data_IF_275123737571
#
_entry.id   IF_275123737571
#
_cell.length_a   1.000
_cell.length_b   1.000
_cell.length_c   1.000
_cell.angle_alpha   90.00
_cell.angle_beta   90.00
_cell.angle_gamma   90.00
#
_symmetry.space_group_name_H-M   'P 1'
#
loop_
_entity.id
_entity.type
_entity.pdbx_description
1 polymer ?
#
# COMPACT_ATOMS: atom_id res chain seq x y z
N UNK A 1 5.92 55.87 7.07
CA UNK A 1 5.27 55.14 5.78
C UNK A 1 6.39 53.81 5.37
N UNK A 2 7.78 53.37 6.05
CA UNK A 2 8.17 52.17 5.54
C UNK A 2 7.81 51.03 6.56
N UNK A 3 7.34 51.47 7.65
CA UNK A 3 6.39 49.86 8.64
C UNK A 3 5.69 49.73 8.04
N UNK A 4 4.27 50.29 6.94
CA UNK A 4 3.61 49.89 6.33
C UNK A 4 3.89 48.66 5.02
N UNK A 5 5.16 49.81 4.59
CA UNK A 5 5.30 48.59 3.07
C UNK A 5 5.92 47.54 3.39
N UNK A 6 6.33 47.34 4.67
CA UNK A 6 7.26 46.03 5.16
C UNK A 6 5.71 45.15 5.48
N UNK A 7 5.16 45.66 6.35
CA UNK A 7 3.66 44.78 6.61
C UNK A 7 3.01 44.05 5.44
N UNK A 8 2.68 45.31 4.42
CA UNK A 8 2.34 44.61 3.19
C UNK A 8 3.36 43.72 2.20
N UNK A 9 4.36 44.11 2.50
CA UNK A 9 5.21 42.77 2.04
C UNK A 9 5.41 41.35 2.85
N UNK A 10 4.96 41.36 3.76
CA UNK A 10 5.65 40.31 5.10
C UNK A 10 4.00 39.47 4.81
N UNK A 11 2.47 39.89 4.37
CA UNK A 11 1.15 39.34 4.10
C UNK A 11 1.23 38.64 3.11
N UNK A 12 1.91 39.53 1.98
CA UNK A 12 2.10 38.99 0.73
C UNK A 12 2.74 37.28 0.65
N UNK A 13 3.73 37.80 1.47
CA UNK A 13 4.87 36.17 1.55
C UNK A 13 4.09 35.24 2.26
N UNK A 14 2.77 35.70 3.23
CA UNK A 14 2.78 34.62 3.92
C UNK A 14 1.56 34.03 2.96
N UNK A 15 1.12 34.64 2.30
CA UNK A 15 -0.25 34.12 1.22
C UNK A 15 0.45 33.36 0.66
N UNK A 16 1.62 33.75 -0.08
CA UNK A 16 2.32 32.72 -1.09
C UNK A 16 3.18 31.82 -0.43
N UNK A 17 3.15 31.51 0.46
CA UNK A 17 3.42 30.25 1.58
C UNK A 17 2.30 29.30 1.69
N UNK A 18 1.01 29.92 2.18
CA UNK A 18 0.10 29.03 2.24
C UNK A 18 -0.85 28.85 1.21
N UNK A 19 -0.10 29.84 -0.19
CA UNK A 19 -1.17 29.06 -1.33
C UNK A 19 -0.15 27.75 -2.20
N UNK A 20 1.17 27.76 -1.67
CA UNK A 20 2.09 26.66 -1.96
C UNK A 20 1.85 25.29 -0.95
N UNK A 21 1.39 25.39 0.05
CA UNK A 21 0.49 24.37 1.10
C UNK A 21 -0.43 24.22 0.74
N UNK A 22 -1.11 25.01 0.17
CA UNK A 22 -2.60 24.88 -0.05
C UNK A 22 -2.62 24.33 -1.98
N UNK A 23 -1.86 23.82 -2.24
CA UNK A 23 -1.56 22.93 -3.37
C UNK A 23 -1.96 21.30 -3.00
N UNK A 24 -3.27 21.32 -2.90
CA UNK A 24 -3.98 20.11 -2.20
C UNK A 24 -3.31 18.60 -2.55
N UNK A 25 -2.74 17.87 -1.62
CA UNK A 25 -2.22 16.84 -1.59
C UNK A 25 -2.62 15.71 -2.67
N UNK A 26 -4.12 16.01 -2.31
CA UNK A 26 -4.63 15.38 -3.76
C UNK A 26 -4.92 15.61 -5.36
N UNK A 27 -4.65 16.64 -5.13
CA UNK A 27 -5.03 17.56 -6.26
C UNK A 27 -3.14 17.01 -7.29
N UNK A 28 -2.17 17.03 -6.71
CA UNK A 28 -0.97 16.50 -6.33
C UNK A 28 -0.88 14.99 -6.87
N UNK A 29 -1.66 14.26 -6.36
CA UNK A 29 -2.09 12.61 -6.61
C UNK A 29 -2.48 12.28 -7.80
N UNK A 30 -3.77 13.03 -8.27
CA UNK A 30 -4.51 13.31 -9.13
C UNK A 30 -3.62 13.44 -10.35
N UNK A 31 -2.72 14.53 -10.82
CA UNK A 31 -1.25 14.50 -11.29
C UNK A 31 -0.46 13.96 -11.52
N UNK A 32 -0.08 13.18 -10.56
CA UNK A 32 0.82 12.07 -10.76
C UNK A 32 0.18 10.50 -11.25
N UNK A 33 -0.83 10.54 -10.63
CA UNK A 33 -1.41 9.71 -11.36
C UNK A 33 -2.03 9.40 -12.59
N UNK A 34 -1.98 10.42 -13.44
CA UNK A 34 -2.58 10.82 -14.84
C UNK A 34 -0.87 11.05 -15.27
N UNK A 35 -0.42 11.44 -15.03
CA UNK A 35 1.44 11.69 -15.57
C UNK A 35 2.37 10.28 -15.63
N UNK A 36 2.02 9.77 -14.96
CA UNK A 36 2.76 7.87 -14.67
C UNK A 36 1.78 7.12 -14.53
N UNK A 37 1.10 6.67 -15.55
CA UNK A 37 0.12 5.35 -15.63
C UNK A 37 0.58 4.15 -14.89
N UNK A 38 2.20 3.62 -15.61
CA UNK A 38 2.67 2.96 -14.78
C UNK A 38 2.75 2.38 -13.15
N UNK A 39 3.34 4.09 -12.83
CA UNK A 39 3.96 4.20 -11.58
C UNK A 39 2.03 4.39 -10.30
N UNK A 40 1.14 4.72 -11.27
CA UNK A 40 0.27 4.70 -10.47
C UNK A 40 -0.75 3.25 -10.65
N UNK A 41 -0.63 2.38 -11.44
CA UNK A 41 -1.40 0.87 -11.40
C UNK A 41 0.14 0.37 -10.90
N UNK A 42 1.17 0.49 -10.30
CA UNK A 42 1.87 -0.09 -9.15
C UNK A 42 1.38 0.15 -8.13
N UNK A 43 1.34 1.35 -7.72
CA UNK A 43 1.08 2.11 -6.55
C UNK A 43 -0.02 1.28 -6.02
N UNK A 44 -1.14 1.30 -6.86
CA UNK A 44 -2.63 0.85 -6.73
C UNK A 44 -2.50 -0.69 -5.91
N UNK A 45 -1.54 -1.50 -6.90
CA UNK A 45 -1.46 -2.76 -6.85
C UNK A 45 -0.76 -3.17 -5.37
N UNK A 46 -0.02 -2.13 -4.65
CA UNK A 46 0.88 -2.47 -3.07
C UNK A 46 -0.18 -1.70 -2.22
N UNK A 47 -0.65 -0.72 -2.79
CA UNK A 47 -1.81 -0.22 -2.11
C UNK A 47 -2.78 -1.33 -2.02
N UNK A 48 -3.72 -1.93 -2.54
CA UNK A 48 -4.78 -3.21 -2.65
C UNK A 48 -3.83 -4.38 -1.63
N UNK A 49 -2.85 -4.94 -2.06
CA UNK A 49 -2.20 -5.95 -1.04
C UNK A 49 -2.05 -5.41 0.30
N UNK A 50 -1.22 -4.25 0.75
CA UNK A 50 -1.36 -3.54 2.00
C UNK A 50 -2.61 -3.65 2.79
N UNK A 51 -3.73 -3.69 2.36
CA UNK A 51 -5.21 -3.36 2.70
C UNK A 51 -5.69 -4.56 2.79
N UNK A 52 -5.28 -5.89 1.58
CA UNK A 52 -5.68 -6.96 2.13
C UNK A 52 -5.01 -7.83 3.01
N UNK A 53 -3.46 -7.20 3.53
CA UNK A 53 -3.07 -7.61 4.14
C UNK A 53 -3.17 -7.14 6.22
N UNK A 54 -3.82 -5.75 6.11
CA UNK A 54 -4.55 -5.70 7.08
C UNK A 54 -5.87 -6.16 7.85
N UNK A 55 -6.41 -6.08 6.66
CA UNK A 55 -7.55 -7.11 6.73
C UNK A 55 -7.68 -8.62 6.72
N UNK A 56 -6.32 -8.95 6.91
CA UNK A 56 -6.26 -10.55 6.46
C UNK A 56 -6.76 -11.33 7.74
N UNK A 57 -6.35 -10.69 9.30
CA UNK A 57 -7.52 -11.40 10.08
C UNK A 57 -8.57 -11.15 10.10
N UNK A 58 -9.51 -10.72 9.55
CA UNK A 58 -10.83 -10.30 9.00
C UNK A 58 -11.48 -11.25 8.10
N UNK A 59 -10.61 -11.47 6.97
CA UNK A 59 -10.67 -11.82 6.18
C UNK A 59 -10.61 -13.48 6.25
N UNK A 60 -9.66 -14.02 6.82
CA UNK A 60 -9.28 -15.47 6.98
C UNK A 60 -8.72 -15.41 8.95
N UNK A 61 -9.55 -15.90 9.40
CA UNK A 61 -9.34 -15.86 10.87
C UNK A 61 -8.52 -17.77 10.83
N UNK A 62 -8.09 -17.88 9.79
CA UNK A 62 -7.53 -19.42 9.78
C UNK A 62 -6.09 -19.31 9.87
N UNK A 63 -5.29 -20.15 10.88
CA UNK A 63 -3.94 -20.43 10.80
C UNK A 63 -3.18 -21.06 9.47
N UNK A 64 -2.64 -20.11 8.75
CA UNK A 64 -1.69 -20.53 7.44
C UNK A 64 -1.08 -21.30 7.45
N UNK A 65 -0.38 -22.11 8.76
CA UNK A 65 0.13 -23.39 8.74
C UNK A 65 -0.43 -24.54 9.08
N UNK A 66 -1.59 -24.36 9.83
CA UNK A 66 -2.72 -25.33 10.23
C UNK A 66 -2.71 -26.45 9.24
N UNK A 67 -2.40 -27.28 8.90
CA UNK A 67 -2.80 -28.45 7.97
C UNK A 67 -3.75 -29.20 8.33
N UNK A 68 -5.09 -29.10 7.84
CA UNK A 68 -6.01 -30.00 7.86
C UNK A 68 -6.46 -31.11 7.32
N UNK A 69 -5.64 -32.13 7.54
CA UNK A 69 -5.61 -33.77 6.52
C UNK A 69 -7.16 -34.20 6.08
N UNK A 70 -7.99 -34.02 6.85
CA UNK A 70 -9.43 -33.90 6.53
C UNK A 70 -10.17 -32.96 5.44
N UNK A 71 -9.59 -32.50 5.04
CA UNK A 71 -9.85 -31.39 4.47
C UNK A 71 -8.97 -31.10 3.30
N UNK A 72 -8.07 -32.46 2.61
CA UNK A 72 -7.84 -32.03 1.60
C UNK A 72 -8.22 -31.91 0.54
N UNK A 73 -7.62 -30.84 -0.82
CA UNK A 73 -8.38 -30.85 -1.86
C UNK A 73 -10.26 -30.70 -2.20
N UNK A 74 -10.31 -30.19 -0.95
CA UNK A 74 -11.61 -29.58 -0.92
C UNK A 74 -11.86 -28.42 -1.90
N UNK A 75 -13.07 -28.57 -2.87
CA UNK A 75 -13.53 -27.62 -3.80
C UNK A 75 -13.90 -26.38 -3.10
N UNK A 76 -14.01 -24.88 -3.61
CA UNK A 76 -14.21 -23.91 -2.99
C UNK A 76 -15.73 -23.62 -2.32
N UNK A 77 -15.72 -23.48 -1.37
CA UNK A 77 -16.79 -23.32 -0.53
C UNK A 77 -17.02 -22.55 0.27
N UNK A 78 -17.60 -21.80 0.74
CA UNK A 78 -17.95 -20.68 2.04
C UNK A 78 -17.32 -20.44 3.17
N UNK A 79 -16.50 -22.07 3.54
CA UNK A 79 -15.71 -22.17 4.70
C UNK A 79 -14.46 -21.63 3.77
N UNK A 80 -14.12 -22.70 2.58
CA UNK A 80 -12.92 -22.30 1.89
C UNK A 80 -12.93 -21.41 0.43
N UNK A 81 -12.63 -20.08 0.64
CA UNK A 81 -13.58 -20.02 -0.28
C UNK A 81 -12.54 -19.69 -1.66
N UNK A 82 -11.29 -20.08 -1.55
CA UNK A 82 -10.35 -20.72 -2.54
C UNK A 82 -10.28 -22.11 -2.57
N UNK A 83 -11.18 -22.43 -2.19
CA UNK A 83 -10.70 -24.62 -1.58
C UNK A 83 -9.40 -24.04 -0.74
N UNK A 84 -8.61 -26.13 -0.76
CA UNK A 84 -7.61 -26.23 0.23
C UNK A 84 -6.28 -26.62 -0.99
N UNK A 85 -5.69 -26.33 -0.25
CA UNK A 85 -4.20 -26.99 -0.98
C UNK A 85 -4.39 -28.75 -0.78
N UNK A 86 -3.15 -29.58 -1.73
CA UNK A 86 -2.80 -30.70 -1.35
C UNK A 86 -2.75 -31.24 0.31
N UNK A 87 -2.42 -30.32 1.14
CA UNK A 87 -2.03 -30.54 2.61
C UNK A 87 -3.59 -30.22 3.58
N UNK A 88 -4.14 -29.87 2.84
CA UNK A 88 -5.75 -29.26 3.09
C UNK A 88 -5.35 -27.60 3.69
N UNK A 89 -4.62 -27.06 3.64
CA UNK A 89 -4.17 -25.66 3.80
C UNK A 89 -5.47 -24.96 3.04
N UNK A 90 -5.82 -23.85 3.69
CA UNK A 90 -6.73 -22.65 2.74
C UNK A 90 -5.66 -21.70 2.08
N UNK A 91 -6.12 -21.76 0.67
CA UNK A 91 -5.41 -20.92 -0.53
C UNK A 91 -5.48 -19.68 -0.58
N UNK A 92 -6.97 -19.64 0.19
CA UNK A 92 -6.84 -17.59 0.25
C UNK A 92 -6.20 -17.10 1.54
N UNK A 93 -6.10 -18.11 2.58
CA UNK A 93 -5.12 -17.71 3.99
C UNK A 93 -3.71 -17.61 3.03
N UNK A 94 -3.71 -18.52 2.46
CA UNK A 94 -1.57 -18.60 1.98
C UNK A 94 -1.41 -17.18 1.05
N UNK A 95 -2.17 -16.81 -0.03
CA UNK A 95 -2.20 -15.65 -0.79
C UNK A 95 -2.06 -14.80 -0.13
N UNK A 96 -2.65 -13.79 0.93
CA UNK A 96 -2.95 -13.51 1.93
C UNK A 96 -1.41 -12.85 2.98
N UNK A 97 -0.98 -13.96 3.40
CA UNK A 97 0.14 -14.23 4.41
C UNK A 97 1.18 -14.11 2.95
N UNK A 98 1.08 -14.84 1.95
CA UNK A 98 2.07 -14.91 1.33
C UNK A 98 2.50 -13.66 0.97
N UNK A 99 1.41 -12.80 0.52
CA UNK A 99 1.34 -10.96 0.24
C UNK A 99 1.95 -9.63 1.13
N UNK A 100 2.08 -10.96 2.90
CA UNK A 100 2.59 -9.88 3.85
C UNK A 100 4.23 -10.11 3.62
N UNK A 101 4.69 -11.42 3.49
CA UNK A 101 5.98 -11.29 2.96
C UNK A 101 6.63 -11.13 1.96
N UNK A 102 5.91 -10.88 1.06
CA UNK A 102 6.02 -9.74 -0.26
C UNK A 102 6.43 -8.64 0.38
N UNK A 103 5.48 -8.18 0.55
CA UNK A 103 5.50 -6.95 0.86
C UNK A 103 6.58 -6.35 1.30
N UNK A 104 7.11 -7.30 2.73
CA UNK A 104 7.93 -7.00 3.61
C UNK A 104 9.68 -6.88 3.10
N UNK A 105 9.61 -8.29 2.54
CA UNK A 105 10.82 -8.10 1.23
C UNK A 105 11.51 -7.43 -0.03
N UNK A 106 9.91 -6.48 -0.39
CA UNK A 106 9.66 -5.68 -1.33
C UNK A 106 10.28 -4.38 -1.14
N UNK A 107 9.86 -4.21 0.22
CA UNK A 107 9.87 -3.03 1.07
C UNK A 107 11.73 -3.18 1.42
N UNK A 108 11.81 -3.93 2.12
CA UNK A 108 13.80 -3.79 2.13
C UNK A 108 14.74 -4.10 0.70
N UNK A 109 14.65 -5.06 0.04
CA UNK A 109 14.82 -4.55 -1.17
C UNK A 109 14.63 -3.57 -1.67
N UNK A 110 13.72 -2.77 -2.19
CA UNK A 110 13.59 -1.01 -2.34
C UNK A 110 14.22 -0.20 -1.07
N UNK A 111 14.01 -0.54 -0.11
CA UNK A 111 15.54 0.42 0.82
C UNK A 111 16.67 -0.06 0.64
N UNK A 112 17.43 -1.50 0.90
CA UNK A 112 18.72 -1.48 -0.01
C UNK A 112 19.26 -1.04 -1.02
N UNK A 113 18.32 -1.22 -2.12
CA UNK A 113 18.73 -0.49 -3.40
C UNK A 113 18.56 1.04 -3.57
N UNK A 114 17.91 1.58 -2.86
CA UNK A 114 18.38 3.29 -2.05
C UNK A 114 19.52 3.59 -1.98
N UNK A 115 20.16 2.87 -0.96
CA UNK A 115 21.22 3.12 -0.69
C UNK A 115 22.39 2.73 -1.42
N UNK A 116 22.23 2.16 -3.30
CA UNK A 116 23.07 2.33 -4.00
C UNK A 116 23.11 3.61 -4.61
N UNK A 117 23.65 4.40 -4.28
CA UNK A 117 23.83 5.56 -5.12
C UNK A 117 25.72 5.75 -4.85
N UNK A 118 26.68 4.65 -4.66
CA UNK A 118 27.53 4.52 -4.76
C UNK A 118 28.17 3.01 -5.63
N UNK A 119 28.47 3.65 -7.13
CA UNK A 119 29.46 2.81 -7.96
C UNK A 119 29.38 3.73 -9.36
#
# INVERSE_FOLDING_TARGET
MAEAEMVTADTARLESVDDVARKSWFAQFGDLVRKQPLGAAGGLIVLVMILATIFANVLSPYDPEAASFEHMLVPPSSDFWFGTDAFGRDILTRIIYGARTALFVGFTAAFVGLRQDWF
#
